data_IF_195403064716
#
_entry.id   IF_195403064716
#
_cell.length_a   1.000
_cell.length_b   1.000
_cell.length_c   1.000
_cell.angle_alpha   90.00
_cell.angle_beta   90.00
_cell.angle_gamma   90.00
#
_symmetry.space_group_name_H-M   'P 1'
#
loop_
_entity.id
_entity.type
_entity.pdbx_description
1 polymer ?
#
# COMPACT_ATOMS: atom_id res chain seq x y z
N UNK A 1 -14.27 -8.11 -2.58
CA UNK A 1 -13.66 -6.26 -3.69
C UNK A 1 -12.63 -5.75 -2.59
N UNK A 2 -11.60 -5.47 -2.94
CA UNK A 2 -10.60 -4.47 -2.22
C UNK A 2 -11.33 -3.07 -1.82
N UNK A 3 -10.39 -2.83 -0.96
CA UNK A 3 -10.81 -1.37 -0.43
C UNK A 3 -11.41 -0.38 -1.50
N UNK A 4 -10.12 0.14 -2.01
CA UNK A 4 -9.93 0.95 -3.35
C UNK A 4 -10.93 2.17 -3.35
N UNK A 5 -10.18 3.26 -2.01
CA UNK A 5 -10.72 4.54 -1.52
C UNK A 5 -10.05 5.81 -2.41
N UNK A 6 -10.64 5.54 -3.59
CA UNK A 6 -9.71 6.44 -4.86
C UNK A 6 -10.38 7.66 -4.83
N UNK A 7 -11.75 7.88 -4.23
CA UNK A 7 -12.64 8.78 -4.16
C UNK A 7 -12.36 9.38 -2.87
N UNK A 8 -12.23 9.11 -1.78
CA UNK A 8 -11.95 9.56 -0.68
C UNK A 8 -10.80 10.05 -0.73
N UNK A 9 -9.77 9.57 -1.07
CA UNK A 9 -8.05 9.79 -0.81
C UNK A 9 -7.96 11.76 -2.45
N UNK A 10 -9.34 11.07 -3.40
CA UNK A 10 -8.61 12.57 -3.88
C UNK A 10 -9.76 13.68 -3.16
N UNK A 11 -10.61 13.63 -2.33
CA UNK A 11 -11.51 14.54 -1.24
C UNK A 11 -10.63 14.84 -0.20
N UNK A 12 -9.76 13.84 0.22
CA UNK A 12 -8.38 14.45 1.21
C UNK A 12 -7.61 15.23 0.55
N UNK A 13 -6.77 14.92 -0.49
CA UNK A 13 -6.26 15.39 -0.76
C UNK A 13 -6.37 17.06 -1.45
N UNK A 14 -7.84 17.18 -1.65
CA UNK A 14 -8.04 18.43 -1.86
C UNK A 14 -8.42 19.54 -1.33
N UNK A 15 -9.10 18.75 0.02
CA UNK A 15 -9.39 19.33 1.71
C UNK A 15 -7.62 20.01 1.81
N UNK A 16 -6.88 19.31 2.09
CA UNK A 16 -5.32 19.91 2.13
C UNK A 16 -5.05 20.47 1.27
N UNK A 17 -5.09 20.77 0.11
CA UNK A 17 -4.69 21.84 -0.97
C UNK A 17 -5.19 23.26 -1.06
N UNK A 18 -7.08 23.09 -0.70
CA UNK A 18 -7.81 24.53 -0.13
C UNK A 18 -7.19 24.76 1.25
N UNK A 19 -6.85 24.65 2.46
CA UNK A 19 -6.39 24.99 3.23
C UNK A 19 -4.65 25.45 3.01
N UNK A 20 -3.99 24.63 1.74
CA UNK A 20 -2.94 25.99 1.48
C UNK A 20 -3.21 26.93 0.64
N UNK A 21 -4.18 26.61 -0.26
CA UNK A 21 -4.50 27.32 -0.90
C UNK A 21 -4.69 28.81 -0.60
N UNK A 22 -5.63 28.93 0.41
CA UNK A 22 -6.14 29.93 1.90
C UNK A 22 -4.77 30.29 2.22
N UNK A 23 -3.67 29.46 2.98
CA UNK A 23 -2.65 29.74 3.54
C UNK A 23 -1.14 30.97 2.55
N UNK A 24 -1.37 30.73 1.06
CA UNK A 24 -0.79 31.59 0.19
C UNK A 24 -1.25 32.67 -0.56
N UNK A 25 -3.09 31.90 -0.59
CA UNK A 25 -3.38 33.31 -1.00
C UNK A 25 -3.52 33.32 -2.20
N UNK A 26 -4.12 31.92 -2.67
CA UNK A 26 -3.99 31.73 -3.64
C UNK A 26 -5.51 31.72 -4.19
N UNK A 27 -6.10 31.83 -5.70
CA UNK A 27 -7.06 31.85 -6.05
C UNK A 27 -8.07 30.84 -6.60
N UNK A 28 -7.27 29.89 -6.65
CA UNK A 28 -7.95 28.63 -7.47
C UNK A 28 -7.12 27.14 -6.97
N UNK A 29 -7.41 26.24 -7.52
CA UNK A 29 -6.26 24.75 -7.65
C UNK A 29 -6.25 24.14 -8.98
N UNK A 30 -5.18 24.09 -9.25
CA UNK A 30 -5.03 23.33 -10.60
C UNK A 30 -4.79 22.10 -10.34
N UNK A 31 -5.75 20.43 -10.89
CA UNK A 31 -5.14 19.23 -10.58
C UNK A 31 -4.27 18.88 -12.40
N UNK A 32 -3.81 18.37 -12.61
CA UNK A 32 -3.58 17.00 -13.78
C UNK A 32 -4.23 15.77 -14.08
N UNK A 33 -5.36 15.70 -13.42
CA UNK A 33 -6.67 14.90 -13.46
C UNK A 33 -7.63 14.96 -14.88
N UNK A 34 -7.60 13.88 -15.77
CA UNK A 34 -8.30 13.76 -16.85
C UNK A 34 -9.26 12.62 -17.10
N UNK A 35 -10.24 13.48 -17.53
CA UNK A 35 -11.45 12.41 -17.70
C UNK A 35 -11.38 11.57 -18.31
N UNK A 36 -11.77 10.37 -17.68
CA UNK A 36 -11.88 8.89 -17.96
C UNK A 36 -10.63 8.02 -17.62
N UNK A 37 -9.62 8.83 -17.29
CA UNK A 37 -7.95 8.48 -17.31
C UNK A 37 -7.71 7.29 -16.06
N UNK A 38 -8.83 7.67 -14.96
CA UNK A 38 -8.80 6.50 -13.56
C UNK A 38 -10.45 6.01 -13.57
N UNK A 39 -10.13 4.67 -13.77
CA UNK A 39 -11.80 4.40 -13.93
C UNK A 39 -12.45 4.46 -12.57
N UNK A 40 -11.80 4.48 -11.54
CA UNK A 40 -12.77 4.84 -9.97
C UNK A 40 -12.71 6.18 -9.03
N UNK A 41 -11.80 7.14 -9.73
CA UNK A 41 -12.20 8.65 -9.98
C UNK A 41 -12.35 9.81 -10.18
N UNK A 42 -12.05 9.62 -11.51
CA UNK A 42 -11.98 10.50 -12.65
C UNK A 42 -12.86 10.49 -13.84
N UNK A 43 -14.22 10.24 -13.63
CA UNK A 43 -15.33 10.39 -13.80
C UNK A 43 -16.41 11.68 -13.89
N UNK A 44 -17.13 12.00 -14.79
CA UNK A 44 -17.71 13.16 -15.51
C UNK A 44 -18.86 13.83 -13.86
N UNK A 45 -19.62 12.59 -13.65
CA UNK A 45 -20.17 12.50 -12.20
C UNK A 45 -19.45 12.93 -11.28
N UNK A 46 -18.20 12.09 -10.69
CA UNK A 46 -17.11 11.84 -9.66
C UNK A 46 -16.28 13.30 -9.86
N UNK A 47 -16.15 13.94 -10.10
CA UNK A 47 -15.21 15.21 -10.25
C UNK A 47 -15.69 16.26 -9.36
N UNK A 48 -17.48 16.97 -9.37
CA UNK A 48 -18.38 17.49 -9.61
C UNK A 48 -18.34 17.59 -7.74
N UNK A 49 -18.66 15.94 -7.85
CA UNK A 49 -18.79 15.29 -6.41
C UNK A 49 -17.49 15.17 -5.13
N UNK A 50 -16.60 15.57 -6.25
CA UNK A 50 -15.25 15.45 -4.99
C UNK A 50 -14.83 16.64 -4.65
N UNK A 51 -15.22 17.71 -5.35
CA UNK A 51 -14.77 19.08 -5.16
C UNK A 51 -15.91 19.81 -4.69
N UNK A 52 -17.14 19.18 -4.60
CA UNK A 52 -18.65 19.57 -3.67
C UNK A 52 -17.96 19.23 -1.96
N UNK A 53 -17.62 18.10 -1.85
CA UNK A 53 -16.88 17.58 -0.76
C UNK A 53 -16.14 17.90 -0.41
N UNK A 54 -15.06 18.62 -0.96
CA UNK A 54 -13.56 19.24 -0.18
C UNK A 54 -13.89 20.57 -0.16
N UNK A 55 -15.31 21.15 -0.65
CA UNK A 55 -15.89 22.61 -0.50
C UNK A 55 -15.00 23.75 -1.28
N UNK A 56 -14.82 23.17 -2.89
CA UNK A 56 -13.68 23.73 -4.00
C UNK A 56 -15.14 23.83 -4.74
N UNK A 57 -15.94 23.96 -5.47
CA UNK A 57 -16.92 23.57 -6.40
C UNK A 57 -16.29 24.97 -7.03
N UNK A 58 -16.65 24.43 -8.54
CA UNK A 58 -15.90 25.73 -9.28
C UNK A 58 -14.28 26.08 -9.26
N UNK A 59 -13.57 25.82 -8.12
CA UNK A 59 -12.49 26.44 -8.00
C UNK A 59 -11.42 25.31 -8.40
N UNK A 60 -11.71 24.37 -8.95
CA UNK A 60 -10.62 23.84 -9.00
C UNK A 60 -10.23 23.28 -11.05
N UNK A 61 -9.54 23.63 -11.04
CA UNK A 61 -9.03 23.72 -13.07
C UNK A 61 -8.82 22.32 -13.39
N UNK A 62 -8.88 21.60 -14.09
CA UNK A 62 -8.44 20.19 -14.46
C UNK A 62 -7.79 20.75 -16.10
N UNK A 63 -7.30 21.44 -16.69
CA UNK A 63 -6.52 21.81 -17.75
C UNK A 63 -6.41 20.98 -19.08
N UNK A 64 -6.25 19.62 -18.88
CA UNK A 64 -5.99 18.88 -19.35
C UNK A 64 -7.41 18.27 -19.90
N UNK A 65 -9.07 18.38 -19.85
CA UNK A 65 -10.04 18.18 -20.00
C UNK A 65 -10.94 19.16 -19.58
N UNK A 66 -10.31 20.47 -19.49
CA UNK A 66 -11.32 21.74 -19.05
C UNK A 66 -12.59 21.75 -20.25
N UNK A 67 -11.85 21.83 -21.37
CA UNK A 67 -13.28 21.98 -22.61
C UNK A 67 -14.36 20.70 -23.04
N UNK A 68 -14.23 19.93 -22.06
CA UNK A 68 -15.51 18.82 -21.73
C UNK A 68 -16.00 18.58 -20.13
N UNK A 69 -15.89 19.62 -19.41
CA UNK A 69 -16.41 19.95 -17.90
C UNK A 69 -16.65 21.88 -18.18
N UNK A 70 -17.45 21.85 -17.30
CA UNK A 70 -18.19 22.64 -16.54
C UNK A 70 -17.09 24.02 -16.34
N UNK A 71 -17.53 24.87 -16.96
CA UNK A 71 -16.62 26.00 -16.69
C UNK A 71 -16.68 26.29 -15.28
N UNK A 72 -14.93 26.51 -14.85
CA UNK A 72 -14.78 27.13 -13.38
C UNK A 72 -14.69 28.46 -13.30
N UNK A 73 -14.60 29.07 -11.91
CA UNK A 73 -14.79 30.36 -11.50
C UNK A 73 -13.42 31.10 -12.07
N UNK A 74 -12.57 30.82 -12.15
CA UNK A 74 -11.51 31.32 -12.49
C UNK A 74 -11.30 31.37 -14.58
N UNK A 75 -11.88 30.52 -15.28
CA UNK A 75 -12.63 30.94 -16.55
C UNK A 75 -13.96 32.09 -16.89
N UNK A 76 -14.68 31.98 -15.74
CA UNK A 76 -15.57 33.12 -15.91
C UNK A 76 -15.26 34.32 -15.25
N UNK A 77 -14.08 34.26 -14.75
CA UNK A 77 -13.89 35.83 -14.31
C UNK A 77 -12.84 36.32 -15.60
N UNK A 78 -12.38 35.12 -16.07
CA UNK A 78 -11.42 35.71 -17.29
C UNK A 78 -9.47 35.46 -16.46
N UNK A 79 -9.39 35.08 -15.73
CA UNK A 79 -8.39 34.60 -14.90
C UNK A 79 -7.07 33.36 -15.83
N UNK A 80 -8.56 32.71 -16.39
CA UNK A 80 -7.77 31.78 -17.45
C UNK A 80 -8.80 31.69 -18.84
N UNK A 81 -8.04 31.58 -19.67
CA UNK A 81 -8.64 31.01 -21.13
C UNK A 81 -8.91 30.28 -21.83
N UNK A 82 -10.18 29.49 -21.46
CA UNK A 82 -10.65 28.20 -21.65
C UNK A 82 -10.00 27.58 -23.15
N UNK A 83 -10.16 28.86 -24.18
CA UNK A 83 -9.73 28.65 -25.61
C UNK A 83 -7.80 27.84 -25.25
N UNK A 84 -7.17 28.27 -24.73
CA UNK A 84 -5.90 27.64 -24.85
C UNK A 84 -5.77 26.53 -23.60
N UNK A 85 -7.00 25.76 -22.70
CA UNK A 85 -6.99 24.46 -22.42
C UNK A 85 -7.37 23.35 -23.89
N UNK A 86 -7.79 21.90 -22.84
CA UNK A 86 -7.14 21.28 -23.45
C UNK A 86 -8.94 20.17 -23.25
N UNK A 87 -9.35 19.30 -24.66
CA UNK A 87 -10.20 18.40 -24.26
C UNK A 87 -9.73 16.69 -24.33
N UNK A 88 -8.24 16.39 -23.62
CA UNK A 88 -7.60 15.27 -23.60
C UNK A 88 -8.84 14.24 -22.58
N UNK A 89 -9.06 12.69 -23.03
CA UNK A 89 -10.25 12.16 -22.27
C UNK A 89 -9.81 10.50 -22.50
N UNK A 90 -10.25 9.77 -21.60
CA UNK A 90 -10.16 8.82 -22.17
C UNK A 90 -8.78 7.66 -21.29
N UNK A 91 -8.73 6.84 -21.39
CA UNK A 91 -7.45 6.20 -21.00
C UNK A 91 -6.39 6.25 -21.41
N UNK A 92 -5.89 6.65 -22.62
CA UNK A 92 -4.52 7.00 -23.43
C UNK A 92 -4.10 7.90 -23.04
N UNK A 93 -2.33 7.94 -22.28
CA UNK A 93 -1.89 8.67 -21.98
C UNK A 93 -0.62 9.51 -23.10
N UNK A 94 -0.88 9.30 -24.43
CA UNK A 94 -0.23 9.45 -25.65
C UNK A 94 -0.27 10.96 -26.28
N UNK A 95 -1.61 11.78 -25.78
CA UNK A 95 -1.72 12.85 -25.71
C UNK A 95 -0.89 13.60 -24.82
N UNK A 96 -1.03 13.56 -23.41
CA UNK A 96 -0.04 13.73 -22.60
C UNK A 96 1.55 13.80 -22.80
N UNK A 97 1.87 12.82 -22.99
CA UNK A 97 3.72 12.30 -23.66
C UNK A 97 3.86 12.93 -24.95
N UNK A 98 2.48 13.79 -25.71
CA UNK A 98 3.03 14.77 -27.32
C UNK A 98 3.14 15.83 -26.43
N UNK A 99 2.15 16.38 -25.57
CA UNK A 99 2.11 17.74 -24.78
C UNK A 99 3.69 17.90 -24.20
N UNK A 100 4.30 17.15 -23.19
CA UNK A 100 5.31 17.09 -22.48
C UNK A 100 6.22 16.96 -23.44
N UNK A 101 6.73 16.68 -24.36
CA UNK A 101 7.50 16.84 -25.58
C UNK A 101 7.76 18.26 -26.51
N UNK A 102 6.45 18.32 -26.86
CA UNK A 102 6.48 19.81 -26.85
C UNK A 102 6.20 20.91 -26.27
N UNK A 103 6.36 20.76 -24.89
CA UNK A 103 6.68 21.97 -23.82
C UNK A 103 8.51 21.50 -23.04
N UNK A 104 9.46 20.40 -23.93
CA UNK A 104 10.41 19.85 -23.89
C UNK A 104 10.54 19.53 -22.14
N UNK A 105 9.61 19.14 -21.75
CA UNK A 105 9.63 18.38 -20.40
C UNK A 105 10.37 16.97 -20.70
N UNK A 106 11.63 16.89 -20.10
CA UNK A 106 11.98 15.62 -20.38
C UNK A 106 11.69 14.85 -18.85
N UNK A 107 11.82 15.50 -18.13
CA UNK A 107 11.36 14.84 -16.62
C UNK A 107 9.96 14.83 -15.78
N UNK A 108 9.28 13.78 -16.28
CA UNK A 108 8.07 13.24 -15.51
C UNK A 108 7.88 12.02 -14.92
N UNK A 109 7.02 11.65 -13.81
CA UNK A 109 7.13 10.40 -13.63
C UNK A 109 6.19 9.36 -14.44
N UNK A 110 6.71 7.56 -14.40
CA UNK A 110 6.12 6.92 -15.81
C UNK A 110 5.21 6.55 -14.99
N UNK A 111 3.98 6.20 -16.20
CA UNK A 111 2.56 5.78 -15.30
C UNK A 111 2.50 4.84 -14.04
N UNK A 112 2.21 5.51 -13.11
CA UNK A 112 2.76 4.61 -11.82
C UNK A 112 1.90 3.31 -11.92
N UNK A 113 1.66 2.75 -11.30
CA UNK A 113 1.02 1.35 -11.09
C UNK A 113 -0.31 1.36 -10.28
N UNK A 114 -1.41 0.78 -10.18
CA UNK A 114 -2.31 0.70 -9.56
C UNK A 114 -1.75 0.71 -8.13
N UNK A 115 -3.14 2.16 -7.43
CA UNK A 115 -2.61 1.66 -6.04
C UNK A 115 -2.16 0.47 -4.90
N UNK A 116 -1.94 0.51 -4.02
CA UNK A 116 -1.31 -0.39 -3.15
C UNK A 116 -3.10 -1.44 -2.55
N UNK A 117 -3.98 -0.44 -2.38
CA UNK A 117 -5.02 -0.55 -2.24
C UNK A 117 -5.63 -1.77 -3.27
N UNK A 118 -5.72 -1.86 -4.44
CA UNK A 118 -6.02 -2.34 -5.02
C UNK A 118 -5.35 -3.76 -5.65
N UNK A 119 -4.40 -3.80 -4.87
CA UNK A 119 -3.67 -5.14 -5.25
C UNK A 119 -4.29 -5.90 -3.58
N UNK A 120 -4.83 -7.41 -4.22
CA UNK A 120 -5.92 -7.74 -3.41
C UNK A 120 -5.46 -8.65 -2.39
N UNK A 121 -4.30 -9.22 -2.14
CA UNK A 121 -3.20 -9.21 -0.57
C UNK A 121 -2.93 -7.98 0.32
N UNK A 122 -2.03 -7.16 -0.46
CA UNK A 122 -2.47 -6.08 0.50
C UNK A 122 -3.55 -5.67 0.97
N UNK A 123 -4.84 -5.51 0.73
CA UNK A 123 -5.89 -4.78 0.52
C UNK A 123 -6.39 -6.21 1.85
N UNK A 124 -6.03 -7.14 1.56
CA UNK A 124 -6.80 -8.12 2.62
C UNK A 124 -5.69 -8.19 3.77
N UNK A 125 -4.61 -7.89 3.89
CA UNK A 125 -3.79 -7.44 5.11
C UNK A 125 -4.00 -6.61 6.08
N UNK A 126 -4.34 -5.30 4.99
CA UNK A 126 -4.67 -4.11 5.41
C UNK A 126 -5.86 -4.39 6.37
N UNK A 127 -7.12 -4.98 5.72
CA UNK A 127 -7.82 -5.62 6.27
C UNK A 127 -8.06 -5.88 7.19
N UNK A 128 -7.26 -7.01 7.52
CA UNK A 128 -6.72 -7.97 8.62
C UNK A 128 -6.02 -6.85 9.85
N UNK A 129 -5.23 -6.08 9.72
CA UNK A 129 -3.94 -5.42 10.42
C UNK A 129 -5.47 -4.30 11.43
N UNK A 130 -6.05 -3.78 10.07
CA UNK A 130 -7.35 -2.43 11.21
C UNK A 130 -8.41 -3.54 12.09
N UNK A 131 -8.14 -4.89 11.76
CA UNK A 131 -9.17 -5.68 12.59
C UNK A 131 -9.16 -5.89 14.05
N UNK A 132 -7.20 -5.96 14.27
CA UNK A 132 -6.67 -6.51 15.36
C UNK A 132 -5.90 -4.79 16.03
N UNK A 133 -5.87 -3.80 15.31
CA UNK A 133 -5.31 -2.61 15.56
C UNK A 133 -6.01 -1.45 15.17
N UNK A 134 -6.84 -1.14 15.87
CA UNK A 134 -7.60 0.15 16.11
C UNK A 134 -6.65 1.29 15.33
N UNK A 135 -5.19 1.74 15.48
CA UNK A 135 -4.74 2.74 15.27
C UNK A 135 -3.17 2.85 14.83
N UNK A 136 -3.38 1.76 13.65
CA UNK A 136 -2.00 0.62 13.22
C UNK A 136 -0.48 2.13 13.02
N UNK A 137 0.35 2.35 13.38
CA UNK A 137 1.45 2.92 13.19
C UNK A 137 1.68 2.95 11.80
N UNK A 138 2.85 3.93 11.18
CA UNK A 138 3.32 3.81 9.64
C UNK A 138 4.06 2.50 9.53
N UNK A 139 4.93 1.63 10.99
CA UNK A 139 5.65 0.72 10.81
C UNK A 139 5.12 -0.24 10.27
N UNK A 140 3.55 -0.82 11.01
CA UNK A 140 2.74 -1.90 10.78
C UNK A 140 2.03 -1.60 9.25
N UNK A 141 1.99 -0.46 9.03
CA UNK A 141 1.12 -0.27 7.35
C UNK A 141 2.97 -0.47 6.63
N UNK A 142 3.60 0.19 6.58
CA UNK A 142 5.09 -0.32 5.70
C UNK A 142 5.54 -2.03 5.57
N UNK A 143 5.04 -2.75 6.85
CA UNK A 143 5.34 -4.06 7.06
C UNK A 143 4.64 -5.00 6.17
N UNK A 144 3.30 -4.08 6.10
CA UNK A 144 2.19 -5.21 4.98
C UNK A 144 2.88 -5.11 3.58
N UNK A 145 3.61 -4.78 3.11
CA UNK A 145 4.85 -4.71 1.46
C UNK A 145 5.88 -5.78 1.39
N UNK A 146 6.10 -6.53 2.87
CA UNK A 146 7.48 -7.21 2.45
C UNK A 146 6.76 -8.47 3.56
N UNK A 147 7.14 -9.56 3.23
CA UNK A 147 7.09 -11.08 3.72
C UNK A 147 5.91 -12.07 3.35
N UNK A 148 5.83 -12.96 4.09
CA UNK A 148 4.60 -13.73 4.21
C UNK A 148 4.40 -13.66 5.67
N UNK A 149 2.88 -13.36 6.32
CA UNK A 149 2.30 -12.72 7.22
C UNK A 149 1.31 -13.91 8.05
N UNK A 150 1.62 -14.09 9.32
CA UNK A 150 1.03 -15.31 9.81
C UNK A 150 0.45 -14.53 11.08
N UNK A 151 -0.84 -14.75 11.69
CA UNK A 151 -1.78 -14.35 12.78
C UNK A 151 -1.93 -14.99 13.64
N UNK A 152 -0.95 -15.19 14.50
CA UNK A 152 -0.85 -17.07 15.67
C UNK A 152 -2.02 -16.38 16.66
N UNK A 153 -2.33 -15.24 17.43
CA UNK A 153 -3.44 -15.04 18.09
C UNK A 153 -3.78 -13.52 17.83
N UNK A 154 -4.59 -13.00 18.24
CA UNK A 154 -5.07 -11.85 18.17
C UNK A 154 -3.99 -10.29 18.46
N UNK A 155 -2.94 -10.82 19.60
CA UNK A 155 -2.04 -10.29 19.87
C UNK A 155 -0.38 -10.13 19.12
N UNK A 156 -0.34 -11.47 18.00
CA UNK A 156 0.47 -12.00 17.84
C UNK A 156 0.71 -12.11 16.25
N UNK A 157 1.33 -11.45 15.62
CA UNK A 157 1.86 -11.34 14.01
C UNK A 157 3.32 -11.97 14.32
N UNK A 158 3.32 -12.82 13.20
CA UNK A 158 4.56 -13.58 12.58
C UNK A 158 4.88 -12.83 11.04
N UNK A 159 5.93 -12.48 10.85
CA UNK A 159 6.35 -12.15 9.78
C UNK A 159 7.52 -13.11 8.87
N UNK A 160 7.52 -13.59 7.77
CA UNK A 160 8.80 -13.95 7.34
C UNK A 160 8.59 -13.56 6.13
N UNK A 161 10.74 -13.11 5.75
CA UNK A 161 10.77 -12.34 4.55
C UNK A 161 10.90 -13.47 3.29
N UNK A 162 10.76 -13.20 2.24
CA UNK A 162 10.69 -13.78 0.84
C UNK A 162 12.27 -13.84 0.08
N UNK A 163 12.81 -12.66 0.32
CA UNK A 163 14.15 -12.90 -0.13
C UNK A 163 15.10 -11.61 0.75
N UNK A 164 16.36 -11.10 -0.03
CA UNK A 164 17.18 -10.63 1.04
C UNK A 164 16.74 -8.86 1.08
N UNK A 165 16.06 -8.47 0.28
CA UNK A 165 16.08 -7.14 0.34
C UNK A 165 14.51 -6.85 1.25
N UNK A 166 13.86 -8.42 1.31
CA UNK A 166 12.60 -8.07 2.42
C UNK A 166 13.41 -8.36 3.90
N UNK A 167 14.16 -9.49 3.88
CA UNK A 167 15.01 -9.28 5.49
C UNK A 167 15.54 -8.20 6.04
N UNK A 168 16.11 -7.41 4.69
CA UNK A 168 16.57 -6.14 5.36
C UNK A 168 15.49 -4.86 5.82
N UNK A 169 14.68 -5.60 4.97
CA UNK A 169 13.51 -4.14 4.82
C UNK A 169 13.31 -4.54 6.68
N UNK A 170 12.37 -5.83 7.08
CA UNK A 170 11.75 -6.42 8.15
C UNK A 170 12.76 -5.78 9.65
N UNK A 171 14.10 -6.34 9.38
CA UNK A 171 15.29 -5.78 10.34
C UNK A 171 15.07 -4.07 10.21
N UNK A 172 14.94 -3.32 9.24
CA UNK A 172 15.07 -1.93 9.43
C UNK A 172 14.24 -1.27 10.50
N UNK A 173 12.87 -1.91 9.77
CA UNK A 173 11.19 -1.86 10.38
C UNK A 173 11.12 -2.12 12.24
N UNK A 174 11.86 -3.22 12.29
CA UNK A 174 11.43 -4.37 13.58
C UNK A 174 11.96 -2.56 15.02
N UNK A 175 11.22 -2.82 15.91
CA UNK A 175 11.28 -2.71 17.43
C UNK A 175 11.88 -3.07 18.23
N UNK A 176 12.44 -2.36 18.96
CA UNK A 176 13.51 -2.98 20.30
C UNK A 176 12.66 -4.06 21.01
N UNK A 177 11.72 -4.09 21.15
CA UNK A 177 10.56 -5.27 21.70
C UNK A 177 10.32 -6.46 20.80
N UNK A 178 10.62 -6.23 19.61
CA UNK A 178 10.18 -7.04 18.79
C UNK A 178 11.35 -8.19 18.33
N UNK A 179 10.53 -9.57 18.23
CA UNK A 179 11.70 -10.52 18.02
C UNK A 179 11.95 -11.01 16.74
N UNK A 180 13.13 -11.44 17.00
CA UNK A 180 13.85 -11.86 15.29
C UNK A 180 14.46 -13.25 15.47
N UNK A 181 14.01 -14.12 14.47
CA UNK A 181 14.74 -15.48 14.62
C UNK A 181 14.96 -15.43 12.85
N UNK A 182 16.06 -16.44 13.12
CA UNK A 182 16.86 -17.22 11.51
C UNK A 182 17.62 -18.34 12.38
N UNK A 183 17.71 -19.20 10.85
CA UNK A 183 18.69 -20.18 10.81
C UNK A 183 20.07 -20.03 10.82
N UNK A 184 21.28 -20.55 11.56
CA UNK A 184 22.40 -20.11 11.01
C UNK A 184 23.15 -21.35 10.70
N UNK A 185 23.88 -20.87 10.19
CA UNK A 185 24.63 -21.90 9.28
C UNK A 185 24.28 -22.12 7.90
N UNK A 186 23.38 -21.60 7.28
CA UNK A 186 22.27 -22.01 6.32
C UNK A 186 21.28 -20.79 5.81
N UNK A 187 21.42 -20.77 4.13
CA UNK A 187 20.73 -19.18 3.71
C UNK A 187 19.37 -19.81 4.53
N UNK A 188 18.65 -17.98 5.08
CA UNK A 188 17.69 -18.57 5.72
C UNK A 188 16.70 -16.93 6.04
N UNK A 189 15.82 -16.93 6.15
CA UNK A 189 14.65 -15.66 6.08
C UNK A 189 14.63 -15.16 7.53
N UNK A 190 14.64 -14.06 7.99
CA UNK A 190 14.22 -13.24 8.83
C UNK A 190 13.04 -13.51 8.95
N UNK A 191 12.61 -14.13 10.32
CA UNK A 191 11.83 -13.99 10.74
C UNK A 191 11.52 -13.28 12.02
N UNK A 192 10.22 -12.04 11.64
CA UNK A 192 9.59 -11.51 13.05
C UNK A 192 8.34 -11.74 13.48
N UNK A 193 8.70 -11.49 15.00
CA UNK A 193 7.32 -11.90 15.46
C UNK A 193 7.39 -10.59 16.11
N UNK A 194 5.99 -9.79 16.29
CA UNK A 194 5.46 -8.12 16.63
C UNK A 194 4.33 -8.45 17.71
N UNK A 195 4.23 -8.01 18.97
CA UNK A 195 3.04 -8.37 19.67
C UNK A 195 3.49 -9.61 20.80
N UNK A 196 2.34 -9.89 21.06
CA UNK A 196 2.59 -10.80 22.75
C UNK A 196 3.35 -12.02 22.70
N UNK A 197 4.78 -12.55 22.83
CA UNK A 197 5.35 -13.71 23.16
C UNK A 197 5.28 -14.55 23.28
N UNK A 198 4.20 -16.07 23.42
CA UNK A 198 4.21 -17.03 24.05
C UNK A 198 5.21 -17.86 23.97
N UNK A 199 5.40 -19.29 24.22
CA UNK A 199 6.50 -20.48 23.98
C UNK A 199 5.93 -20.70 22.71
N UNK A 200 4.17 -21.12 22.71
CA UNK A 200 3.80 -21.27 21.82
C UNK A 200 3.97 -20.64 20.25
N UNK A 201 3.81 -19.24 20.48
CA UNK A 201 4.23 -18.49 19.25
C UNK A 201 5.61 -18.12 19.15
N UNK A 202 6.64 -18.54 19.70
CA UNK A 202 8.10 -18.41 19.20
C UNK A 202 8.03 -19.96 18.86
N UNK A 203 8.00 -21.01 19.17
CA UNK A 203 7.96 -22.48 18.69
C UNK A 203 7.57 -22.65 17.13
N UNK A 204 5.79 -22.12 16.95
CA UNK A 204 5.65 -21.90 15.55
C UNK A 204 6.46 -20.85 14.40
N UNK A 205 6.77 -19.95 15.45
CA UNK A 205 7.53 -19.11 14.67
C UNK A 205 8.88 -19.18 13.91
N UNK A 206 9.66 -20.24 14.94
CA UNK A 206 11.08 -20.89 14.77
C UNK A 206 10.70 -21.97 14.08
N UNK A 207 9.74 -22.83 13.78
CA UNK A 207 9.43 -23.55 12.37
C UNK A 207 8.92 -23.39 11.39
N UNK A 208 7.88 -22.19 11.38
CA UNK A 208 7.75 -21.19 9.99
C UNK A 208 9.88 -21.00 9.04
N UNK A 209 10.63 -20.39 10.00
CA UNK A 209 11.44 -19.60 9.89
C UNK A 209 12.17 -20.73 9.34
N UNK A 210 12.33 -22.53 10.01
CA UNK A 210 13.22 -23.10 9.42
C UNK A 210 12.45 -24.07 8.45
N UNK A 211 11.40 -24.07 8.09
CA UNK A 211 10.56 -24.34 6.54
C UNK A 211 10.87 -23.43 5.04
N UNK A 212 10.98 -22.21 5.37
CA UNK A 212 11.44 -21.09 4.49
C UNK A 212 13.34 -21.28 4.43
N UNK A 213 14.07 -21.71 5.02
CA UNK A 213 14.90 -21.62 5.16
C UNK A 213 15.71 -23.03 4.41
N UNK A 214 17.00 -22.93 3.94
CA UNK A 214 18.20 -23.70 3.15
C UNK A 214 18.01 -25.38 3.78
N UNK A 215 17.16 -25.29 5.08
CA UNK A 215 17.45 -26.21 6.14
C UNK A 215 16.47 -26.98 6.23
N UNK A 216 15.58 -26.90 5.49
CA UNK A 216 14.18 -27.35 5.45
C UNK A 216 13.86 -28.44 5.48
N UNK A 217 15.28 -29.40 5.00
CA UNK A 217 14.70 -31.03 4.92
C UNK A 217 15.29 -31.52 5.73
N UNK A 218 15.96 -30.94 7.40
CA UNK A 218 16.21 -31.36 8.01
C UNK A 218 14.71 -31.98 9.25
N UNK A 219 15.28 -32.95 10.06
CA UNK A 219 13.91 -33.21 10.64
C UNK A 219 14.10 -32.24 12.03
N UNK A 220 14.88 -31.25 12.46
CA UNK A 220 14.90 -30.26 13.64
C UNK A 220 16.18 -29.78 13.55
N UNK A 221 16.14 -28.26 13.40
CA UNK A 221 16.93 -27.04 13.64
C UNK A 221 17.03 -26.40 14.22
N UNK A 222 18.28 -25.77 14.63
CA UNK A 222 18.60 -24.85 15.72
C UNK A 222 18.15 -23.74 15.28
N UNK A 223 17.41 -22.86 15.53
CA UNK A 223 16.88 -21.27 15.19
C UNK A 223 17.21 -20.61 16.19
N UNK A 224 18.07 -19.39 15.97
CA UNK A 224 18.47 -18.37 16.30
C UNK A 224 17.69 -17.70 16.67
N UNK A 225 16.76 -17.30 18.22
CA UNK A 225 15.87 -16.20 18.42
C UNK A 225 16.75 -15.27 19.00
N UNK A 226 17.03 -13.86 18.91
CA UNK A 226 16.91 -12.43 19.38
C UNK A 226 15.51 -11.58 19.76
N UNK A 227 16.14 -11.17 20.86
CA UNK A 227 15.00 -9.80 21.70
C UNK A 227 15.99 -9.21 22.75
N UNK A 228 16.20 -8.18 22.16
CA UNK A 228 17.07 -6.86 22.60
C UNK A 228 18.06 -7.20 22.57
N UNK A 229 18.73 -7.50 23.81
CA UNK A 229 20.45 -8.08 23.86
C UNK A 229 20.40 -9.51 24.51
N UNK A 230 19.18 -9.89 24.19
CA UNK A 230 19.32 -11.29 24.84
C UNK A 230 19.39 -12.14 23.36
N UNK A 231 19.94 -13.25 23.24
CA UNK A 231 19.57 -14.66 22.47
C UNK A 231 19.86 -15.78 22.77
N UNK A 232 19.00 -16.72 22.32
CA UNK A 232 18.86 -18.25 22.60
C UNK A 232 18.94 -19.03 21.02
N UNK A 233 18.94 -19.96 21.21
CA UNK A 233 18.32 -21.20 20.48
C UNK A 233 17.25 -21.94 21.06
N UNK A 234 15.97 -22.05 19.66
CA UNK A 234 15.36 -23.17 19.75
C UNK A 234 15.09 -24.21 19.07
N UNK A 235 15.20 -25.27 19.23
CA UNK A 235 15.10 -26.37 18.54
C UNK A 235 13.73 -26.76 18.05
N UNK A 236 13.71 -26.68 16.37
CA UNK A 236 12.22 -26.49 15.48
C UNK A 236 12.28 -27.33 14.34
N UNK A 237 11.21 -28.07 14.20
CA UNK A 237 11.14 -28.72 13.14
C UNK A 237 10.45 -28.15 12.19
N UNK A 238 11.12 -28.43 10.61
CA UNK A 238 10.42 -26.88 9.65
C UNK A 238 8.98 -27.36 9.95
N UNK A 239 8.16 -26.56 10.16
CA UNK A 239 6.44 -25.99 9.48
C UNK A 239 5.71 -27.11 8.49
N UNK A 240 4.66 -27.69 8.65
CA UNK A 240 3.67 -28.46 7.77
C UNK A 240 2.68 -27.55 7.14
N UNK A 241 1.93 -28.17 6.26
CA UNK A 241 0.78 -27.44 5.70
C UNK A 241 -0.03 -27.29 6.74
N UNK A 242 -0.58 -27.54 7.72
CA UNK A 242 -1.36 -27.27 8.67
C UNK A 242 -1.25 -26.31 9.46
N UNK A 243 0.14 -25.90 9.72
CA UNK A 243 0.38 -24.52 10.37
C UNK A 243 0.06 -23.29 9.47
N UNK A 244 0.40 -23.80 8.00
CA UNK A 244 0.44 -22.58 7.32
C UNK A 244 -1.00 -22.01 6.35
N UNK A 245 -2.40 -23.10 6.54
CA UNK A 245 -3.19 -23.11 6.13
C UNK A 245 -3.73 -22.60 7.76
N UNK A 246 -3.83 -22.77 8.50
CA UNK A 246 -4.15 -22.09 10.27
C UNK A 246 -3.91 -20.63 10.19
N UNK A 247 -2.45 -20.55 10.10
CA UNK A 247 -2.27 -18.99 10.76
C UNK A 247 -2.05 -18.30 9.34
N UNK A 248 -1.75 -18.58 7.88
CA UNK A 248 -1.44 -17.67 7.20
C UNK A 248 -2.52 -16.88 6.32
N UNK A 249 -1.76 -15.59 6.84
CA UNK A 249 -2.68 -14.12 6.24
C UNK A 249 -2.69 -13.83 4.30
N UNK A 250 -3.91 -15.12 3.86
CA UNK A 250 -3.81 -14.80 2.41
C UNK A 250 -5.06 -14.87 1.90
N UNK A 251 -4.64 -14.21 0.83
CA UNK A 251 -6.81 -14.31 0.67
C UNK A 251 -6.57 -15.78 0.27
N UNK A 252 -7.04 -17.13 0.18
CA UNK A 252 -7.52 -18.14 -0.25
C UNK A 252 -8.29 -18.20 -1.61
N UNK A 253 -7.76 -18.53 -2.68
CA UNK A 253 -7.94 -18.99 -4.06
C UNK A 253 -9.97 -19.60 -3.44
N UNK A 254 -11.04 -19.24 -3.91
CA UNK A 254 -11.83 -19.79 -3.37
C UNK A 254 -11.93 -20.83 -4.49
N UNK A 255 -12.33 -22.15 -4.79
CA UNK A 255 -12.69 -23.21 -5.45
C UNK A 255 -13.75 -22.61 -6.03
N UNK A 256 -14.19 -21.55 -6.77
CA UNK A 256 -15.08 -21.33 -7.58
C UNK A 256 -15.34 -19.97 -8.64
N UNK A 257 -14.67 -20.23 -10.01
CA UNK A 257 -14.43 -19.49 -11.12
C UNK A 257 -14.52 -20.04 -11.95
N UNK A 258 -15.43 -21.12 -12.01
CA UNK A 258 -15.89 -21.69 -13.38
C UNK A 258 -17.07 -22.34 -13.29
N UNK A 259 -18.38 -21.38 -13.83
CA UNK A 259 -19.29 -21.80 -13.86
C UNK A 259 -19.76 -20.71 -14.45
#
# INVERSE_FOLDING_TARGET
>A
KNMNPCIDCRILMLKEARELMRMIGADFIITGEVLGQRPMSQRKNTFPMIDKQAMLKGLVLRPLSAKLLDITVPEQNGLVKRDELYDINGRSRKPQMALAREFGLTDYPAPAGGCLLTEPNYAFRLKELLTYTSDPGFKDINLLRSGRHFRFSPECKIIVGRHEKENETLLSIADADDCILRVEGYGSPITLIRGKRTEEALAVAASLCARYSDAKHLQAIDVAVSVKDNSFYLKAPPADSEVLDKYRIEMKATADASS
#
